data_IF_332849218992
#
_entry.id   IF_332849218992
#
_cell.length_a   1.000
_cell.length_b   1.000
_cell.length_c   1.000
_cell.angle_alpha   90.00
_cell.angle_beta   90.00
_cell.angle_gamma   90.00
#
_symmetry.space_group_name_H-M   'P 1'
#
loop_
_entity.id
_entity.type
_entity.pdbx_description
1 polymer ?
#
# COMPACT_ATOMS: atom_id res chain seq x y z
N UNK A 1 -14.69 39.11 71.48
CA UNK A 1 -15.16 37.46 71.64
C UNK A 1 -15.71 37.52 70.04
N UNK A 2 -16.58 38.52 69.60
CA UNK A 2 -16.62 38.05 68.24
C UNK A 2 -15.60 38.07 66.98
N UNK A 3 -15.07 38.54 67.27
CA UNK A 3 -13.89 38.91 66.10
C UNK A 3 -13.14 37.58 65.85
N UNK A 4 -12.73 37.18 67.50
CA UNK A 4 -11.98 35.92 67.11
C UNK A 4 -12.89 34.52 66.86
N UNK A 5 -13.95 34.60 66.94
CA UNK A 5 -15.07 33.63 66.51
C UNK A 5 -15.23 34.06 64.46
N UNK A 6 -15.70 34.90 64.60
CA UNK A 6 -15.76 35.27 62.99
C UNK A 6 -14.32 34.72 62.19
N UNK A 7 -13.17 34.87 62.87
CA UNK A 7 -11.81 34.62 62.10
C UNK A 7 -11.71 33.30 62.39
N UNK A 8 -12.21 32.54 62.94
CA UNK A 8 -11.80 31.20 63.05
C UNK A 8 -13.10 29.96 62.38
N UNK A 9 -13.85 30.85 62.06
CA UNK A 9 -15.34 30.45 61.12
C UNK A 9 -14.67 30.56 59.54
N UNK A 10 -14.12 32.17 59.13
CA UNK A 10 -13.34 32.15 58.15
C UNK A 10 -12.22 31.14 57.78
N UNK A 11 -11.31 31.01 58.49
CA UNK A 11 -10.35 29.91 58.48
C UNK A 11 -10.71 28.50 58.01
N UNK A 12 -11.83 28.18 59.01
CA UNK A 12 -12.20 26.75 58.66
C UNK A 12 -13.27 26.63 57.69
N UNK A 13 -13.83 28.08 56.66
CA UNK A 13 -14.52 27.81 55.40
C UNK A 13 -12.87 28.01 54.40
N UNK A 14 -12.20 28.76 54.57
CA UNK A 14 -11.19 28.69 53.67
C UNK A 14 -10.57 27.44 53.59
N UNK A 15 -9.80 26.43 54.45
CA UNK A 15 -9.55 25.42 54.73
C UNK A 15 -10.45 24.63 53.96
N UNK A 16 -12.27 24.53 54.07
CA UNK A 16 -12.61 23.47 53.78
C UNK A 16 -12.45 23.67 51.88
N UNK A 17 -12.84 25.14 51.48
CA UNK A 17 -12.79 25.46 49.87
C UNK A 17 -11.31 24.77 49.43
N UNK A 18 -10.36 24.91 49.82
CA UNK A 18 -8.64 24.74 49.73
C UNK A 18 -9.15 23.10 49.66
N UNK A 19 -9.27 22.44 50.27
CA UNK A 19 -9.56 20.81 50.32
C UNK A 19 -10.53 20.23 49.41
N UNK A 20 -11.56 21.09 48.98
CA UNK A 20 -12.89 20.40 47.87
C UNK A 20 -11.97 21.12 46.88
N UNK A 21 -11.35 21.89 46.37
CA UNK A 21 -10.65 22.32 45.17
C UNK A 21 -9.52 21.76 44.60
N UNK A 22 -8.42 21.43 46.10
CA UNK A 22 -7.39 20.21 45.40
C UNK A 22 -8.24 18.90 45.55
N UNK A 23 -9.63 17.79 45.66
CA UNK A 23 -10.17 17.13 45.59
C UNK A 23 -10.52 17.29 44.41
N UNK A 24 -11.01 17.79 44.12
CA UNK A 24 -11.90 18.15 42.51
C UNK A 24 -10.75 18.13 41.47
N UNK A 25 -9.56 18.86 41.34
CA UNK A 25 -8.18 19.35 41.17
C UNK A 25 -8.06 17.27 40.95
N UNK A 26 -7.67 17.09 41.83
CA UNK A 26 -7.12 15.43 41.82
C UNK A 26 -8.58 15.09 41.04
N UNK A 27 -9.67 14.54 41.06
CA UNK A 27 -10.61 13.83 40.33
C UNK A 27 -10.36 14.09 38.75
N UNK A 28 -10.20 15.43 38.39
CA UNK A 28 -10.14 15.84 37.41
C UNK A 28 -9.02 15.66 36.48
N UNK A 29 -7.58 15.31 37.35
CA UNK A 29 -6.62 15.35 36.94
C UNK A 29 -6.50 13.57 36.53
N UNK A 30 -7.53 12.80 37.54
CA UNK A 30 -7.27 11.33 37.34
C UNK A 30 -8.47 10.98 35.80
N UNK A 31 -9.50 11.67 35.75
CA UNK A 31 -10.17 11.57 34.20
C UNK A 31 -9.54 11.94 33.07
N UNK A 32 -8.53 12.93 32.95
CA UNK A 32 -7.95 13.85 32.02
C UNK A 32 -6.77 12.28 31.87
N UNK A 33 -6.15 11.31 33.13
CA UNK A 33 -5.25 10.72 32.93
C UNK A 33 -5.97 9.31 31.83
N UNK A 34 -6.99 9.03 32.46
CA UNK A 34 -7.71 7.81 31.91
C UNK A 34 -8.27 7.73 30.19
N UNK A 35 -8.67 9.06 29.98
CA UNK A 35 -8.98 9.44 28.56
C UNK A 35 -7.52 9.84 27.96
N UNK A 36 -6.59 10.06 28.31
CA UNK A 36 -5.11 10.08 27.68
C UNK A 36 -5.08 8.43 27.18
N UNK A 37 -4.83 7.90 28.33
CA UNK A 37 -4.33 6.74 27.80
C UNK A 37 -5.48 5.77 27.66
N UNK A 38 -6.68 6.04 27.24
CA UNK A 38 -7.43 5.47 25.96
C UNK A 38 -7.12 5.68 24.96
N UNK A 39 -7.01 6.93 24.63
CA UNK A 39 -6.04 7.55 22.99
C UNK A 39 -4.84 6.90 22.93
N UNK A 40 -4.13 6.60 23.94
CA UNK A 40 -2.88 6.04 23.84
C UNK A 40 -2.89 4.98 23.39
N UNK A 41 -4.20 3.77 24.15
CA UNK A 41 -4.21 2.18 23.76
C UNK A 41 -4.37 2.22 21.94
N UNK A 42 -4.95 2.89 21.20
CA UNK A 42 -5.29 2.94 19.79
C UNK A 42 -4.26 2.95 19.30
N UNK A 43 -3.04 3.95 19.69
CA UNK A 43 -2.25 3.69 18.85
C UNK A 43 -1.31 2.80 17.96
N UNK A 44 -1.01 1.42 18.80
CA UNK A 44 -1.28 0.40 18.48
C UNK A 44 -2.25 0.04 17.44
N UNK A 45 -3.44 -0.12 17.39
CA UNK A 45 -4.25 -1.07 16.42
C UNK A 45 -4.43 -0.08 15.30
N UNK A 46 -3.66 1.46 15.47
CA UNK A 46 -3.55 2.25 13.71
C UNK A 46 -2.42 1.76 13.09
N UNK A 47 -1.62 0.69 13.78
CA UNK A 47 -0.21 0.50 12.96
C UNK A 47 -0.44 -0.59 11.95
N UNK A 48 -2.36 -1.45 12.15
CA UNK A 48 -2.11 -2.65 11.68
C UNK A 48 -3.22 -2.29 10.31
N UNK A 49 -4.25 -1.45 10.78
CA UNK A 49 -5.63 -1.15 9.88
C UNK A 49 -5.97 0.69 10.05
N UNK A 50 -5.49 1.73 9.67
CA UNK A 50 -5.77 2.89 10.31
C UNK A 50 -7.12 3.17 10.07
N UNK A 51 -7.59 3.13 9.13
CA UNK A 51 -9.07 3.77 9.10
C UNK A 51 -10.34 2.69 9.44
N UNK A 52 -9.86 1.49 9.47
CA UNK A 52 -11.03 0.71 10.06
C UNK A 52 -9.94 0.69 11.62
N UNK A 53 -9.83 0.85 12.07
CA UNK A 53 -9.54 1.20 13.69
C UNK A 53 -10.23 2.37 13.80
N UNK A 54 -10.42 3.57 13.21
CA UNK A 54 -11.01 4.61 13.57
C UNK A 54 -12.37 4.24 13.43
N UNK A 55 -12.92 3.79 12.37
CA UNK A 55 -14.53 3.06 12.99
C UNK A 55 -14.69 2.19 13.72
N UNK A 56 -14.13 1.55 13.68
CA UNK A 56 -13.88 -0.40 14.95
C UNK A 56 -14.42 0.60 16.34
N UNK A 57 -13.52 2.06 16.69
CA UNK A 57 -13.15 2.65 18.26
C UNK A 57 -14.20 3.79 18.19
N UNK A 58 -15.13 3.78 17.11
CA UNK A 58 -15.81 4.40 17.18
C UNK A 58 -16.74 5.62 18.56
N UNK A 59 -17.00 4.09 19.49
CA UNK A 59 -17.25 4.81 20.74
C UNK A 59 -16.56 5.46 21.72
N UNK A 60 -15.16 5.05 21.39
CA UNK A 60 -14.28 5.20 22.49
C UNK A 60 -14.01 6.78 22.35
N UNK A 61 -13.62 6.88 20.70
CA UNK A 61 -13.59 8.56 20.16
C UNK A 61 -14.72 9.79 21.00
N UNK A 62 -16.05 8.79 20.55
CA UNK A 62 -17.24 10.10 21.23
C UNK A 62 -17.29 10.16 22.44
N UNK A 63 -16.59 8.96 23.58
CA UNK A 63 -16.15 9.38 24.76
C UNK A 63 -15.09 10.55 25.06
N UNK A 64 -14.12 10.26 24.00
CA UNK A 64 -13.37 11.54 24.28
C UNK A 64 -13.69 13.13 23.63
N UNK A 65 -15.12 12.82 23.11
CA UNK A 65 -15.59 14.17 22.87
C UNK A 65 -15.07 14.24 21.03
N UNK A 66 -15.02 13.47 20.59
CA UNK A 66 -14.36 13.17 18.60
C UNK A 66 -16.33 13.00 18.70
N UNK A 67 -17.27 13.40 18.69
CA UNK A 67 -18.42 12.95 18.40
C UNK A 67 -18.73 12.50 16.74
N UNK A 68 -18.28 13.88 16.06
CA UNK A 68 -18.26 14.09 14.23
C UNK A 68 -17.18 13.89 13.89
N UNK A 69 -17.30 12.91 13.29
CA UNK A 69 -15.59 13.00 12.50
C UNK A 69 -16.06 12.31 10.80
N UNK A 70 -15.58 13.25 9.92
CA UNK A 70 -15.01 12.72 8.36
C UNK A 70 -13.81 12.95 8.25
N UNK A 71 -13.59 12.03 7.19
CA UNK A 71 -12.24 11.86 5.80
C UNK A 71 -12.37 11.61 4.29
N UNK A 72 -12.61 12.66 3.61
CA UNK A 72 -12.02 12.13 2.60
C UNK A 72 -10.86 11.94 1.49
N UNK A 73 -10.36 11.35 0.57
CA UNK A 73 -9.41 11.45 -0.20
C UNK A 73 -8.97 10.70 -1.05
N UNK A 74 -7.89 10.40 -1.10
CA UNK A 74 -7.73 8.84 -1.65
C UNK A 74 -6.77 8.30 -1.06
N UNK A 75 -6.61 6.50 -0.86
CA UNK A 75 -5.80 5.39 -0.10
C UNK A 75 -5.11 4.95 -1.32
N UNK A 76 -4.01 4.86 -1.19
CA UNK A 76 -3.15 4.32 -2.20
C UNK A 76 -4.15 4.28 -3.39
N UNK A 77 -4.80 5.23 -3.89
CA UNK A 77 -5.10 5.61 -5.13
C UNK A 77 -6.87 5.10 -5.67
N UNK A 78 -7.38 4.85 -4.51
CA UNK A 78 -8.87 4.34 -3.81
C UNK A 78 -9.53 5.50 -3.41
N UNK A 79 -10.28 6.12 -4.12
CA UNK A 79 -11.39 7.23 -3.18
C UNK A 79 -11.81 6.65 -2.15
N UNK A 80 -11.46 6.89 -0.80
CA UNK A 80 -12.13 6.89 0.07
C UNK A 80 -13.12 8.06 0.74
N UNK A 81 -14.50 7.85 1.43
CA UNK A 81 -14.86 8.96 2.12
C UNK A 81 -15.56 8.06 3.09
N UNK A 82 -15.46 8.32 4.40
CA UNK A 82 -16.32 7.78 5.58
C UNK A 82 -16.91 9.28 6.36
N UNK A 83 -18.07 8.54 6.80
CA UNK A 83 -18.62 9.70 7.97
C UNK A 83 -18.53 8.80 8.86
N UNK A 84 -18.27 9.71 10.65
CA UNK A 84 -18.88 8.99 11.82
C UNK A 84 -19.62 10.02 12.96
N UNK A 85 -20.50 9.67 13.25
CA UNK A 85 -21.51 10.44 13.81
C UNK A 85 -22.36 11.93 13.05
N UNK A 86 -22.68 12.71 13.84
CA UNK A 86 -23.83 13.99 12.83
C UNK A 86 -23.10 14.61 11.81
N UNK A 87 -23.63 14.76 10.69
CA UNK A 87 -22.62 15.50 9.61
C UNK A 87 -22.11 16.89 10.33
N UNK A 88 -21.01 16.92 9.51
CA UNK A 88 -20.27 18.11 10.16
C UNK A 88 -20.66 19.49 9.04
N UNK A 89 -21.07 20.75 9.75
CA UNK A 89 -21.45 21.32 8.27
C UNK A 89 -20.27 21.69 6.87
N UNK A 90 -21.01 21.80 6.22
CA UNK A 90 -19.72 22.66 4.91
C UNK A 90 -19.13 23.47 5.29
N UNK A 91 -17.80 23.95 5.67
CA UNK A 91 -16.83 24.99 5.46
C UNK A 91 -17.50 26.30 4.50
N UNK A 92 -18.62 26.75 4.08
CA UNK A 92 -18.50 28.01 3.75
C UNK A 92 -17.16 29.01 3.26
N UNK A 93 -16.34 28.40 2.92
CA UNK A 93 -15.10 29.43 2.06
C UNK A 93 -13.75 28.60 2.17
N UNK A 94 -14.03 29.37 0.62
CA UNK A 94 -12.47 29.70 0.38
C UNK A 94 -11.71 27.54 -0.08
N UNK A 95 -11.64 27.90 -1.31
CA UNK A 95 -11.31 26.81 -2.60
C UNK A 95 -9.85 26.15 -1.52
N UNK A 96 -9.96 24.93 -0.98
CA UNK A 96 -8.55 24.29 -0.48
C UNK A 96 -7.49 24.55 -1.44
N UNK A 97 -6.12 25.89 -1.05
CA UNK A 97 -5.39 25.81 -1.64
C UNK A 97 -4.28 24.33 -1.45
N UNK A 98 -4.12 24.33 -2.91
CA UNK A 98 -3.97 22.72 -2.80
C UNK A 98 -2.11 23.09 -2.60
N UNK A 99 -1.21 22.41 -1.79
CA UNK A 99 -0.29 22.56 -1.59
C UNK A 99 0.69 22.87 -0.25
N UNK A 100 0.10 23.40 0.95
CA UNK A 100 0.69 22.83 2.17
C UNK A 100 0.38 21.63 3.41
N UNK A 101 1.66 21.09 3.00
CA UNK A 101 1.69 20.23 3.75
C UNK A 101 1.62 20.51 4.83
N UNK A 102 0.20 19.59 5.83
CA UNK A 102 0.36 19.33 7.42
C UNK A 102 -0.61 21.17 7.86
N UNK A 103 -1.32 22.01 6.75
CA UNK A 103 -1.63 22.95 7.42
C UNK A 103 -3.11 22.42 8.24
N UNK A 104 -3.18 22.90 9.83
CA UNK A 104 -4.31 22.61 10.74
C UNK A 104 -5.14 24.10 10.27
N UNK A 105 -6.57 24.18 10.00
CA UNK A 105 -7.63 24.70 10.11
C UNK A 105 -8.42 24.98 11.21
N UNK A 106 -8.59 25.71 12.06
CA UNK A 106 -9.56 26.19 13.00
C UNK A 106 -10.57 27.14 12.85
N UNK A 107 -11.98 26.30 12.01
CA UNK A 107 -13.16 27.48 11.49
C UNK A 107 -14.20 26.84 12.33
N UNK A 108 -14.96 27.96 13.31
CA UNK A 108 -16.03 27.92 14.02
C UNK A 108 -16.71 26.14 14.27
N UNK A 109 -15.87 25.96 15.53
CA UNK A 109 -15.77 24.57 15.81
C UNK A 109 -15.36 23.22 14.93
N UNK A 110 -14.95 23.58 14.00
CA UNK A 110 -13.95 22.50 13.20
C UNK A 110 -13.10 22.48 13.06
N UNK A 111 -12.08 21.20 13.41
CA UNK A 111 -10.81 20.91 13.39
C UNK A 111 -10.57 20.27 11.82
N UNK A 112 -9.36 20.99 11.02
CA UNK A 112 -8.99 20.39 10.00
C UNK A 112 -7.91 20.08 9.49
N UNK A 113 -7.22 18.47 9.24
CA UNK A 113 -6.06 18.00 9.06
C UNK A 113 -6.21 17.87 7.75
N UNK A 114 -5.33 18.17 6.89
CA UNK A 114 -4.77 17.07 5.81
C UNK A 114 -3.60 16.49 6.05
N UNK A 115 -3.41 15.50 5.27
CA UNK A 115 -2.08 14.34 4.99
C UNK A 115 -2.25 13.87 4.30
N UNK A 116 -0.85 14.07 3.08
CA UNK A 116 0.07 14.25 1.88
C UNK A 116 1.22 13.42 2.17
N UNK A 117 0.86 11.91 1.84
CA UNK A 117 2.05 11.00 1.33
C UNK A 117 1.93 10.47 -0.37
N UNK A 118 2.97 10.67 -0.62
CA UNK A 118 3.09 9.70 -1.71
C UNK A 118 1.43 9.29 -2.64
N UNK A 119 1.15 8.20 -2.42
CA UNK A 119 -0.09 7.63 -2.43
C UNK A 119 -1.07 7.61 -1.73
N UNK A 120 -0.90 8.98 -0.60
CA UNK A 120 -2.27 8.74 0.34
C UNK A 120 -2.63 10.62 0.39
N UNK A 121 -3.28 10.58 -0.06
CA UNK A 121 -4.13 12.30 0.45
C UNK A 121 -5.67 12.08 1.07
N UNK A 122 -5.12 12.47 2.49
CA UNK A 122 -6.76 12.60 3.25
C UNK A 122 -7.03 13.52 3.87
N UNK A 123 -7.81 14.19 3.95
CA UNK A 123 -8.75 15.77 4.82
C UNK A 123 -9.31 14.82 5.26
N UNK A 124 -9.02 15.23 6.74
CA UNK A 124 -9.93 14.53 8.32
C UNK A 124 -10.69 16.14 8.85
N UNK A 125 -11.82 15.88 8.61
CA UNK A 125 -12.68 16.92 9.51
C UNK A 125 -13.33 16.43 11.14
N UNK A 126 -12.77 17.24 11.95
CA UNK A 126 -13.47 16.96 13.28
C UNK A 126 -14.71 18.41 13.70
N UNK A 127 -15.74 17.79 13.96
CA UNK A 127 -16.80 18.37 14.32
C UNK A 127 -17.23 18.74 15.68
N UNK A 128 -16.53 20.16 16.92
CA UNK A 128 -16.21 20.16 18.24
C UNK A 128 -18.16 20.89 18.35
N UNK A 129 -18.73 21.12 17.84
CA UNK A 129 -20.22 21.81 17.52
C UNK A 129 -21.06 21.46 18.89
N UNK A 130 -21.23 22.40 20.06
CA UNK A 130 -22.09 21.88 20.69
C UNK A 130 -20.99 21.58 22.58
N UNK A 131 -19.99 21.49 22.14
CA UNK A 131 -18.98 21.49 23.21
C UNK A 131 -18.29 22.94 23.91
N UNK A 132 -18.21 22.72 24.86
CA UNK A 132 -18.29 24.05 26.25
C UNK A 132 -17.63 23.74 27.17
N UNK A 133 -16.46 24.83 27.40
CA UNK A 133 -15.50 24.92 28.51
C UNK A 133 -14.58 23.72 28.35
N UNK A 134 -14.46 23.15 29.92
CA UNK A 134 -13.33 21.61 29.81
C UNK A 134 -13.65 21.12 28.87
N UNK A 135 -14.91 20.73 28.66
CA UNK A 135 -15.13 19.02 27.04
C UNK A 135 -14.34 19.84 26.03
N UNK A 136 -14.65 21.10 25.62
CA UNK A 136 -14.23 21.55 24.62
C UNK A 136 -12.32 21.66 24.33
N UNK A 137 -12.30 22.22 25.57
CA UNK A 137 -10.49 22.04 25.56
C UNK A 137 -10.10 20.39 25.18
N UNK A 138 -10.63 19.25 26.45
CA UNK A 138 -10.31 18.59 25.96
C UNK A 138 -10.28 17.80 24.84
N UNK A 139 -11.58 17.88 24.52
CA UNK A 139 -11.76 17.27 23.08
C UNK A 139 -11.00 18.18 21.45
N UNK A 140 -10.52 19.21 21.99
CA UNK A 140 -9.74 19.96 21.00
C UNK A 140 -8.28 19.14 21.38
N UNK A 141 -7.76 19.02 22.49
CA UNK A 141 -6.69 18.65 22.34
C UNK A 141 -6.38 17.08 22.21
N UNK A 142 -7.49 15.84 22.60
CA UNK A 142 -7.90 14.74 21.78
C UNK A 142 -7.42 14.66 20.27
N UNK A 143 -8.16 15.72 19.38
CA UNK A 143 -7.86 15.87 17.77
C UNK A 143 -6.67 15.94 17.76
N UNK A 144 -6.33 16.81 18.82
CA UNK A 144 -4.58 17.28 17.96
C UNK A 144 -3.92 15.74 18.32
N UNK A 145 -3.70 15.30 19.40
CA UNK A 145 -3.56 13.64 19.87
C UNK A 145 -3.56 12.48 18.78
N UNK A 146 -4.76 12.64 18.43
CA UNK A 146 -5.13 11.93 17.25
C UNK A 146 -4.51 12.26 16.17
N UNK A 147 -4.71 13.56 15.68
CA UNK A 147 -3.71 13.67 14.29
C UNK A 147 -2.55 13.87 13.87
N UNK A 148 -1.50 14.13 15.46
CA UNK A 148 -0.14 13.52 15.85
C UNK A 148 -0.19 12.28 15.76
N UNK A 149 -0.91 11.23 16.15
CA UNK A 149 -0.71 9.74 15.84
C UNK A 149 -1.28 9.49 14.51
N UNK A 150 -2.31 9.63 13.97
CA UNK A 150 -2.12 9.69 12.62
C UNK A 150 -1.22 10.12 11.22
N UNK A 151 -0.54 10.82 11.71
CA UNK A 151 0.64 11.38 11.05
C UNK A 151 1.73 10.32 11.35
N UNK A 152 2.26 10.25 12.21
CA UNK A 152 2.99 9.26 13.33
C UNK A 152 3.05 7.84 12.40
N UNK A 153 1.87 7.74 12.16
CA UNK A 153 1.70 6.00 11.64
C UNK A 153 1.64 6.27 10.19
N UNK A 154 1.35 7.00 9.30
CA UNK A 154 1.29 7.00 8.07
C UNK A 154 2.69 7.66 7.48
N UNK A 155 3.64 8.27 8.50
CA UNK A 155 5.08 8.70 8.04
C UNK A 155 5.89 7.17 8.02
N UNK A 156 5.34 6.46 9.23
CA UNK A 156 5.64 4.78 9.57
C UNK A 156 5.43 3.80 8.29
N UNK A 157 4.42 3.71 7.82
CA UNK A 157 3.62 2.76 6.74
C UNK A 157 4.62 3.35 5.44
N UNK A 158 4.71 4.78 5.03
CA UNK A 158 5.25 5.46 4.26
C UNK A 158 6.68 4.85 3.84
N UNK A 159 7.18 5.01 5.20
CA UNK A 159 8.74 4.41 5.26
C UNK A 159 9.22 3.00 5.26
N UNK A 160 8.38 2.25 5.51
CA UNK A 160 7.97 0.63 5.40
C UNK A 160 7.77 0.58 3.79
N UNK A 161 7.43 0.70 3.70
CA UNK A 161 6.80 0.66 1.84
C UNK A 161 8.19 1.25 1.18
N UNK A 162 8.62 2.38 1.35
CA UNK A 162 9.90 2.44 0.78
C UNK A 162 10.82 2.22 0.95
N UNK A 163 11.27 1.53 2.25
CA UNK A 163 12.02 0.28 2.27
C UNK A 163 12.40 -1.10 1.65
N UNK A 164 10.75 -1.29 1.46
CA UNK A 164 10.44 -2.57 0.61
C UNK A 164 10.68 -2.80 -0.77
N UNK A 165 9.91 -1.82 -0.81
CA UNK A 165 10.19 -1.11 -2.59
C UNK A 165 12.06 -1.11 -2.80
N UNK A 166 12.77 -0.37 -2.13
CA UNK A 166 14.00 -0.22 -2.10
C UNK A 166 14.58 -1.59 -2.13
N UNK A 167 14.47 -2.28 -1.16
CA UNK A 167 14.84 -3.97 -0.65
C UNK A 167 14.86 -4.26 -1.99
N UNK A 168 13.48 -4.81 -2.70
CA UNK A 168 13.27 -5.87 -3.91
C UNK A 168 13.82 -5.04 -5.05
N UNK A 169 14.15 -3.22 -5.31
CA UNK A 169 14.98 -3.03 -6.35
C UNK A 169 16.37 -3.36 -6.22
N UNK A 170 17.04 -3.70 -5.24
CA UNK A 170 18.43 -3.86 -5.05
C UNK A 170 18.55 -5.68 -5.03
N UNK A 171 17.81 -6.01 -4.93
CA UNK A 171 17.92 -7.73 -4.97
C UNK A 171 17.78 -7.91 -6.35
N UNK A 172 16.76 -7.17 -7.21
CA UNK A 172 16.30 -7.24 -8.91
C UNK A 172 18.03 -7.11 -9.41
N UNK A 173 18.59 -5.95 -9.22
CA UNK A 173 19.86 -5.73 -9.46
C UNK A 173 20.86 -6.53 -9.15
N UNK A 174 20.84 -7.39 -7.88
CA UNK A 174 22.08 -8.58 -7.86
C UNK A 174 21.77 -9.76 -8.70
N UNK A 175 20.50 -10.08 -8.75
CA UNK A 175 20.33 -10.99 -9.53
C UNK A 175 20.11 -11.01 -11.00
N UNK A 176 20.41 -9.75 -11.55
CA UNK A 176 19.82 -9.25 -12.99
C UNK A 176 21.82 -9.69 -13.28
N UNK A 177 22.88 -8.98 -12.35
CA UNK A 177 24.14 -9.23 -12.61
C UNK A 177 24.63 -10.44 -12.47
N UNK A 178 24.03 -11.51 -11.59
CA UNK A 178 24.38 -12.85 -11.40
C UNK A 178 23.78 -13.57 -12.84
N UNK A 179 22.82 -13.28 -13.05
CA UNK A 179 22.00 -13.86 -14.22
C UNK A 179 23.10 -13.81 -15.99
N UNK A 180 23.37 -12.27 -16.13
CA UNK A 180 24.21 -12.13 -17.10
C UNK A 180 25.57 -12.52 -16.92
N UNK A 181 25.62 -12.91 -15.83
CA UNK A 181 27.67 -13.10 -15.72
C UNK A 181 26.82 -14.68 -16.16
N UNK A 182 25.99 -15.53 -15.65
CA UNK A 182 25.97 -16.88 -15.97
C UNK A 182 25.96 -17.11 -17.09
N UNK A 183 24.92 -15.89 -18.12
CA UNK A 183 24.58 -16.42 -19.37
C UNK A 183 25.69 -16.01 -20.09
N UNK A 184 26.73 -14.94 -19.91
CA UNK A 184 28.09 -14.48 -20.62
C UNK A 184 29.24 -15.85 -20.30
N UNK A 185 28.78 -16.95 -19.51
CA UNK A 185 29.95 -18.03 -18.72
C UNK A 185 29.20 -19.19 -19.63
N UNK A 186 28.23 -19.19 -19.77
CA UNK A 186 27.37 -20.34 -20.70
C UNK A 186 27.93 -19.84 -22.24
N UNK A 187 27.77 -18.72 -22.72
CA UNK A 187 28.22 -18.30 -24.12
C UNK A 187 29.75 -18.50 -24.45
N UNK A 188 30.44 -18.15 -23.53
CA UNK A 188 32.00 -18.82 -23.52
C UNK A 188 32.43 -20.39 -23.34
N UNK A 189 31.65 -20.68 -22.89
CA UNK A 189 31.02 -22.30 -23.07
C UNK A 189 31.08 -22.85 -24.38
N UNK A 190 29.92 -22.47 -24.62
CA UNK A 190 29.97 -22.65 -25.91
C UNK A 190 30.75 -22.53 -27.29
N UNK A 191 31.05 -21.20 -27.01
CA UNK A 191 31.69 -20.45 -28.31
C UNK A 191 33.24 -21.08 -28.39
N UNK A 192 33.53 -21.57 -26.68
CA UNK A 192 35.27 -22.47 -26.92
C UNK A 192 34.94 -23.85 -27.63
N UNK A 193 33.49 -24.59 -27.27
CA UNK A 193 33.48 -25.44 -27.68
C UNK A 193 33.03 -25.75 -29.34
N UNK A 194 32.80 -24.33 -29.88
CA UNK A 194 32.05 -24.71 -31.18
C UNK A 194 33.38 -24.12 -32.35
N UNK A 195 34.80 -23.80 -31.16
CA UNK A 195 36.05 -24.02 -32.13
C UNK A 195 37.32 -24.67 -31.96
N UNK A 196 36.15 -25.96 -31.78
CA UNK A 196 37.27 -27.27 -31.25
C UNK A 196 37.06 -28.06 -32.67
N UNK A 197 38.68 -28.13 -33.41
CA UNK A 197 38.89 -28.60 -34.68
C UNK A 197 39.44 -30.05 -34.52
N UNK A 198 40.09 -30.41 -33.59
CA UNK A 198 40.80 -31.76 -33.21
C UNK A 198 40.31 -32.37 -31.82
N UNK A 199 40.62 -33.65 -31.92
CA UNK A 199 40.66 -33.80 -30.49
C UNK A 199 41.41 -33.94 -29.22
N UNK A 200 42.34 -33.03 -29.33
CA UNK A 200 43.19 -32.87 -27.98
C UNK A 200 42.61 -31.38 -27.94
N UNK A 201 42.46 -30.13 -28.54
CA UNK A 201 41.20 -29.38 -27.94
C UNK A 201 39.97 -29.46 -27.71
N UNK A 202 39.67 -30.54 -27.86
CA UNK A 202 38.63 -30.65 -27.74
C UNK A 202 38.11 -31.19 -25.78
N UNK A 203 39.47 -32.13 -26.17
CA UNK A 203 39.54 -32.79 -24.27
C UNK A 203 40.25 -31.90 -23.49
N UNK A 204 41.18 -30.55 -24.10
CA UNK A 204 41.92 -29.51 -23.32
C UNK A 204 40.45 -29.04 -22.95
N UNK A 205 39.22 -28.18 -23.95
CA UNK A 205 38.27 -27.48 -23.17
C UNK A 205 37.49 -28.40 -22.04
N UNK A 206 37.14 -29.76 -22.18
CA UNK A 206 36.59 -30.33 -21.60
C UNK A 206 37.21 -30.49 -19.83
N UNK A 207 37.87 -30.60 -19.71
CA UNK A 207 39.18 -30.26 -18.47
C UNK A 207 38.92 -28.96 -17.97
N UNK A 208 39.07 -28.17 -18.45
CA UNK A 208 38.64 -26.33 -18.52
C UNK A 208 37.14 -26.10 -18.06
N UNK A 209 36.33 -26.80 -18.77
CA UNK A 209 34.91 -27.24 -18.45
C UNK A 209 34.82 -27.58 -16.81
N UNK A 210 34.91 -28.62 -16.78
CA UNK A 210 35.10 -29.58 -15.44
C UNK A 210 35.57 -29.24 -14.26
N UNK A 211 36.63 -28.07 -14.52
CA UNK A 211 37.29 -27.68 -13.55
C UNK A 211 36.49 -26.20 -12.75
N UNK A 212 35.78 -25.30 -13.84
CA UNK A 212 34.77 -24.05 -13.84
C UNK A 212 33.37 -24.56 -13.61
N UNK A 213 32.63 -26.01 -13.86
CA UNK A 213 31.51 -26.27 -13.64
C UNK A 213 30.84 -25.93 -12.58
N UNK A 214 31.82 -26.43 -11.27
CA UNK A 214 31.48 -26.51 -10.10
C UNK A 214 30.90 -24.59 -9.47
N UNK A 215 31.81 -23.77 -10.17
CA UNK A 215 31.36 -22.30 -9.95
C UNK A 215 30.44 -21.80 -9.98
N UNK A 216 30.56 -22.30 -11.57
CA UNK A 216 28.56 -21.77 -12.23
C UNK A 216 27.90 -22.44 -11.21
N UNK A 217 27.64 -23.64 -11.13
CA UNK A 217 26.78 -24.67 -10.80
C UNK A 217 26.29 -23.71 -9.00
N UNK A 218 27.46 -23.59 -8.00
CA UNK A 218 27.29 -23.13 -6.74
C UNK A 218 26.49 -21.19 -7.14
N UNK A 219 26.63 -20.79 -8.56
CA UNK A 219 26.19 -19.57 -8.45
C UNK A 219 25.06 -19.93 -9.17
N UNK A 220 24.19 -20.79 -10.02
CA UNK A 220 23.19 -21.37 -10.19
C UNK A 220 22.33 -21.76 -8.88
N UNK A 221 22.69 -22.64 -8.27
CA UNK A 221 22.42 -22.90 -6.68
C UNK A 221 21.76 -21.79 -6.29
N UNK A 222 22.61 -20.56 -5.60
CA UNK A 222 22.20 -19.56 -4.84
C UNK A 222 21.19 -18.51 -5.53
N UNK A 223 21.29 -18.69 -7.05
CA UNK A 223 19.98 -17.79 -7.82
C UNK A 223 19.03 -18.73 -7.50
N UNK A 224 18.62 -19.63 -7.66
CA UNK A 224 17.46 -20.75 -7.62
C UNK A 224 17.19 -20.64 -6.11
N UNK A 225 18.21 -20.51 -4.78
CA UNK A 225 17.51 -20.53 -3.78
C UNK A 225 17.12 -19.58 -3.74
N UNK A 226 17.42 -18.26 -4.23
CA UNK A 226 17.01 -17.03 -3.74
C UNK A 226 15.86 -16.71 -4.27
N UNK A 227 15.70 -17.09 -5.80
CA UNK A 227 14.44 -16.92 -6.24
C UNK A 227 13.32 -17.90 -5.60
N UNK A 228 13.79 -19.10 -5.08
CA UNK A 228 12.90 -20.08 -4.50
C UNK A 228 12.39 -19.49 -2.89
N UNK A 229 13.04 -18.56 -2.63
CA UNK A 229 12.37 -17.90 -0.86
C UNK A 229 11.43 -16.87 -1.36
N UNK A 230 10.58 -16.68 -0.49
CA UNK A 230 9.07 -16.61 -0.46
C UNK A 230 9.31 -15.12 -0.73
N UNK A 231 10.27 -14.20 -0.34
CA UNK A 231 10.72 -12.78 -0.19
C UNK A 231 11.19 -12.34 -1.30
N UNK A 232 11.33 -13.55 -2.15
CA UNK A 232 12.07 -13.16 -3.97
C UNK A 232 11.02 -13.00 -4.80
N UNK A 233 10.26 -13.94 -4.82
CA UNK A 233 9.59 -14.16 -5.70
C UNK A 233 8.19 -13.02 -5.59
N UNK A 234 8.26 -12.32 -4.55
CA UNK A 234 8.09 -11.04 -4.98
C UNK A 234 8.64 -9.64 -5.46
N UNK A 235 10.58 -10.26 -5.66
CA UNK A 235 10.93 -9.39 -6.23
C UNK A 235 11.69 -9.33 -7.60
N UNK A 236 10.69 -9.63 -8.27
CA UNK A 236 11.10 -10.36 -9.78
C UNK A 236 10.54 -9.30 -10.63
N UNK A 237 9.40 -8.35 -10.03
CA UNK A 237 8.83 -7.56 -10.79
C UNK A 237 9.94 -6.20 -10.64
N UNK A 238 9.64 -6.02 -11.57
CA UNK A 238 11.13 -4.81 -12.16
C UNK A 238 11.52 -3.77 -10.96
N UNK A 239 12.52 -3.45 -11.17
CA UNK A 239 12.39 -1.77 -10.24
C UNK A 239 11.42 -0.70 -10.62
N UNK A 240 11.32 -0.08 -9.72
CA UNK A 240 10.65 1.09 -10.02
C UNK A 240 11.97 2.13 -10.40
N UNK A 241 12.90 1.80 -11.18
CA UNK A 241 13.45 2.62 -11.93
C UNK A 241 12.42 3.92 -12.23
N UNK A 242 13.33 5.23 -12.49
CA UNK A 242 12.41 6.55 -12.50
C UNK A 242 12.51 6.05 -14.56
N UNK A 243 11.20 6.31 -14.81
CA UNK A 243 10.91 5.47 -16.15
C UNK A 243 12.10 6.66 -17.57
N UNK A 244 13.05 6.64 -17.83
CA UNK A 244 13.84 6.37 -18.61
C UNK A 244 12.73 7.02 -20.16
N UNK A 245 12.63 8.46 -20.60
CA UNK A 245 11.68 8.88 -21.49
C UNK A 245 11.63 7.83 -22.44
N UNK A 246 11.48 6.47 -22.61
CA UNK A 246 11.56 5.40 -23.75
C UNK A 246 10.27 5.90 -24.31
N UNK A 247 10.32 6.46 -26.16
CA UNK A 247 9.47 6.29 -26.81
C UNK A 247 8.32 5.19 -26.86
N UNK A 248 7.34 5.43 -26.90
CA UNK A 248 6.36 3.88 -26.62
C UNK A 248 6.76 3.26 -27.82
N UNK A 249 7.07 2.15 -27.18
CA UNK A 249 7.09 0.96 -28.80
C UNK A 249 5.59 0.42 -29.13
N UNK A 250 5.57 -0.17 -30.38
CA UNK A 250 4.52 -0.49 -30.61
C UNK A 250 4.14 -1.84 -30.30
N UNK A 251 3.67 -2.61 -28.74
CA UNK A 251 3.42 -3.77 -28.53
C UNK A 251 1.77 -4.78 -28.99
N UNK A 252 2.45 -5.53 -29.14
CA UNK A 252 1.56 -7.18 -29.52
C UNK A 252 1.12 -7.38 -28.45
N UNK A 253 0.15 -7.08 -27.92
CA UNK A 253 -0.93 -7.15 -26.45
C UNK A 253 -1.34 -8.62 -26.09
N UNK A 254 -1.27 -9.26 -27.52
CA UNK A 254 -1.81 -10.87 -27.13
C UNK A 254 -0.31 -11.55 -26.89
N UNK A 255 0.67 -11.28 -27.37
CA UNK A 255 2.04 -11.83 -27.24
C UNK A 255 2.30 -11.74 -25.97
N UNK A 256 2.19 -10.92 -25.61
CA UNK A 256 2.55 -10.11 -24.34
C UNK A 256 2.01 -11.15 -23.01
N UNK A 257 0.65 -10.84 -23.08
CA UNK A 257 -0.49 -11.62 -22.24
C UNK A 257 -0.09 -13.23 -22.04
N UNK A 258 0.43 -13.58 -23.77
CA UNK A 258 0.49 -15.33 -23.84
C UNK A 258 1.65 -15.71 -23.20
N UNK A 259 2.77 -14.60 -23.12
CA UNK A 259 4.15 -14.94 -22.71
C UNK A 259 4.25 -15.01 -21.08
N UNK A 260 3.56 -13.68 -20.56
CA UNK A 260 3.31 -13.46 -19.38
C UNK A 260 2.22 -15.07 -18.59
N UNK A 261 1.30 -15.93 -19.53
CA UNK A 261 0.85 -16.84 -19.21
C UNK A 261 1.23 -18.31 -18.71
N UNK A 262 2.25 -18.27 -20.05
CA UNK A 262 3.62 -19.50 -19.87
C UNK A 262 4.49 -19.05 -19.02
N UNK A 263 4.80 -17.88 -18.38
CA UNK A 263 6.19 -17.98 -17.07
C UNK A 263 5.16 -17.82 -15.94
N UNK A 264 4.17 -17.50 -15.60
CA UNK A 264 3.45 -17.89 -14.03
C UNK A 264 2.63 -19.07 -14.62
N UNK A 265 2.92 -19.78 -14.96
CA UNK A 265 1.86 -21.37 -15.81
C UNK A 265 0.78 -21.31 -15.38
N UNK A 266 -0.23 -20.01 -15.97
CA UNK A 266 -1.61 -20.01 -15.98
C UNK A 266 -2.03 -19.97 -17.57
N UNK A 267 -2.83 -20.87 -17.77
CA UNK A 267 -3.60 -21.25 -18.73
C UNK A 267 -4.51 -20.11 -19.25
N UNK A 268 -3.98 -19.35 -20.07
CA UNK A 268 -4.91 -18.06 -20.82
C UNK A 268 -5.88 -18.62 -22.18
N UNK A 269 -7.19 -18.20 -21.73
CA UNK A 269 -8.09 -18.09 -22.57
C UNK A 269 -8.34 -16.63 -23.35
N UNK A 270 -7.77 -16.48 -24.26
CA UNK A 270 -7.93 -14.81 -24.82
C UNK A 270 -8.50 -14.93 -25.93
N UNK A 271 -9.85 -13.78 -25.26
CA UNK A 271 -10.71 -13.23 -26.46
C UNK A 271 -10.35 -11.30 -27.15
N UNK A 272 -10.01 -11.33 -28.07
CA UNK A 272 -9.67 -10.19 -28.53
C UNK A 272 -8.52 -10.04 -29.13
N UNK A 273 -7.99 -8.71 -29.58
CA UNK A 273 -6.05 -8.51 -29.69
C UNK A 273 -6.31 -7.04 -29.93
N UNK A 274 -5.33 -6.62 -29.48
CA UNK A 274 -4.73 -5.37 -29.53
C UNK A 274 -3.55 -4.90 -29.50
N UNK A 275 -2.95 -4.12 -30.74
CA UNK A 275 -1.89 -3.19 -30.77
C UNK A 275 -1.53 -1.78 -30.00
N UNK A 276 -0.92 -1.83 -28.92
CA UNK A 276 -0.81 -0.75 -28.30
C UNK A 276 0.30 -0.15 -28.20
N UNK A 277 0.29 1.61 -28.47
CA UNK A 277 1.94 2.45 -27.95
C UNK A 277 1.45 2.68 -26.78
N UNK A 278 2.44 1.72 -26.30
CA UNK A 278 2.34 2.01 -24.50
C UNK A 278 3.86 1.56 -24.05
N UNK A 279 3.86 1.98 -22.58
CA UNK A 279 5.46 1.41 -22.21
C UNK A 279 5.44 -0.04 -21.92
N UNK A 280 6.49 -1.00 -22.44
CA UNK A 280 5.96 -2.74 -22.52
C UNK A 280 6.65 -2.98 -21.17
N UNK A 281 7.78 -1.97 -20.31
CA UNK A 281 8.24 -2.45 -18.92
C UNK A 281 7.09 -2.38 -18.31
N UNK A 282 6.29 -1.41 -18.21
CA UNK A 282 4.87 -0.95 -17.38
C UNK A 282 3.90 -2.00 -17.38
N UNK A 283 4.04 -2.26 -18.88
CA UNK A 283 2.95 -3.51 -19.40
C UNK A 283 3.12 -5.07 -18.64
N UNK A 284 4.18 -5.49 -18.97
CA UNK A 284 5.67 -6.51 -17.96
C UNK A 284 5.40 -6.93 -17.31
N UNK A 285 5.54 -5.43 -16.00
CA UNK A 285 5.36 -5.27 -14.45
C UNK A 285 3.37 -5.46 -14.08
N UNK A 286 2.90 -4.92 -14.91
CA UNK A 286 1.48 -5.01 -14.45
C UNK A 286 0.86 -6.93 -14.78
N UNK A 287 1.33 -7.34 -15.76
CA UNK A 287 0.97 -8.55 -15.84
C UNK A 287 1.86 -9.61 -14.85
N UNK A 288 2.95 -9.95 -14.97
CA UNK A 288 3.76 -9.96 -13.89
C UNK A 288 2.75 -10.63 -12.59
N UNK A 289 2.41 -9.39 -12.08
CA UNK A 289 1.59 -9.02 -10.69
C UNK A 289 0.54 -10.01 -10.69
N UNK A 290 -0.63 -8.95 -11.67
CA UNK A 290 -1.52 -9.63 -12.02
C UNK A 290 -1.60 -11.55 -11.50
N UNK A 291 -0.94 -12.29 -13.11
CA UNK A 291 -1.00 -13.19 -13.48
C UNK A 291 -0.18 -14.16 -12.56
N UNK A 292 0.88 -13.59 -11.83
CA UNK A 292 1.42 -14.02 -10.53
C UNK A 292 0.41 -14.68 -9.50
N UNK A 293 -0.20 -13.55 -8.78
CA UNK A 293 -1.55 -13.12 -8.19
C UNK A 293 -2.74 -14.52 -8.42
N UNK A 294 -3.02 -14.51 -10.07
CA UNK A 294 -3.47 -15.97 -10.07
C UNK A 294 -2.93 -17.24 -10.05
N UNK A 295 -1.39 -17.25 -10.34
CA UNK A 295 -0.97 -18.37 -10.01
C UNK A 295 -0.57 -18.93 -8.79
N UNK A 296 -0.23 -18.07 -7.83
CA UNK A 296 -0.26 -18.08 -6.28
C UNK A 296 -1.77 -18.54 -5.06
N UNK A 297 -2.68 -17.85 -5.48
CA UNK A 297 -4.02 -18.24 -5.79
C UNK A 297 -4.07 -19.99 -5.75
N UNK A 298 -4.04 -19.84 -7.42
CA UNK A 298 -4.52 -21.27 -7.77
C UNK A 298 -3.81 -22.30 -7.03
N UNK A 299 -2.62 -22.06 -6.73
CA UNK A 299 -1.57 -23.32 -5.81
C UNK A 299 -1.79 -23.47 -4.68
N UNK A 300 -2.07 -21.96 -3.46
CA UNK A 300 -2.70 -22.18 -2.57
C UNK A 300 -3.85 -22.87 -2.77
N UNK A 301 -5.12 -22.98 -3.35
CA UNK A 301 -6.16 -23.58 -3.87
C UNK A 301 -6.48 -25.44 -4.05
N UNK A 302 -5.19 -25.58 -4.35
CA UNK A 302 -4.76 -26.75 -5.04
C UNK A 302 -5.62 -27.16 -6.25
N UNK A 303 -5.74 -25.69 -7.39
CA UNK A 303 -6.45 -26.04 -8.60
C UNK A 303 -5.88 -25.17 -9.56
N UNK A 304 -6.13 -25.96 -11.29
CA UNK A 304 -5.62 -24.87 -12.21
C UNK A 304 -5.38 -23.70 -12.01
N UNK A 305 -4.54 -22.92 -12.74
CA UNK A 305 -4.09 -22.14 -12.72
C UNK A 305 -5.23 -21.76 -14.34
N UNK A 306 -5.64 -20.60 -14.35
CA UNK A 306 -6.70 -20.45 -15.61
C UNK A 306 -7.28 -19.42 -15.30
N UNK A 307 -6.83 -18.41 -16.22
CA UNK A 307 -7.35 -16.55 -16.56
C UNK A 307 -8.38 -16.69 -17.63
N UNK A 308 -9.40 -16.02 -17.88
CA UNK A 308 -10.10 -15.85 -19.37
C UNK A 308 -9.66 -13.99 -19.51
N UNK A 309 -8.97 -13.68 -20.55
CA UNK A 309 -8.39 -12.56 -20.83
C UNK A 309 -9.62 -11.91 -21.85
N UNK A 310 -9.91 -10.92 -21.59
CA UNK A 310 -11.38 -10.24 -22.79
C UNK A 310 -10.33 -9.00 -23.02
N UNK A 311 -10.34 -8.69 -23.99
CA UNK A 311 -9.58 -7.74 -24.64
C UNK A 311 -10.82 -6.52 -25.37
N UNK A 312 -11.28 -5.22 -24.93
CA UNK A 312 -12.37 -4.23 -25.06
C UNK A 312 -11.97 -3.31 -25.52
N UNK A 313 -12.40 -2.43 -27.21
CA UNK A 313 -11.92 -1.23 -27.32
C UNK A 313 -13.01 -0.49 -27.08
N UNK A 314 -13.22 0.92 -26.08
CA UNK A 314 -13.55 1.47 -25.58
C UNK A 314 -13.15 2.97 -26.29
N UNK A 315 -12.85 3.13 -27.40
CA UNK A 315 -12.92 3.74 -28.33
C UNK A 315 -11.54 5.11 -27.83
N UNK A 316 -11.54 5.31 -26.61
CA UNK A 316 -10.87 6.21 -26.23
C UNK A 316 -9.36 5.10 -25.41
N UNK A 317 -9.86 4.40 -24.76
CA UNK A 317 -9.28 3.01 -23.75
C UNK A 317 -9.38 2.03 -24.70
N UNK A 318 -8.15 1.07 -24.62
CA UNK A 318 -8.45 -0.67 -24.73
C UNK A 318 -8.63 -0.98 -22.96
N UNK A 319 -9.40 -1.76 -23.15
CA UNK A 319 -10.14 -2.59 -21.64
C UNK A 319 -9.33 -3.97 -21.55
N UNK A 320 -8.29 -4.11 -20.90
CA UNK A 320 -8.17 -5.58 -20.87
C UNK A 320 -8.48 -6.38 -19.55
N UNK A 321 -9.16 -7.10 -19.59
CA UNK A 321 -10.55 -7.38 -18.27
C UNK A 321 -9.47 -9.66 -18.26
N UNK A 322 -8.87 -9.64 -17.01
CA UNK A 322 -8.84 -10.74 -16.34
C UNK A 322 -9.75 -11.29 -15.61
N UNK A 323 -9.99 -12.05 -15.98
CA UNK A 323 -11.50 -13.22 -15.57
C UNK A 323 -11.31 -14.25 -14.51
N UNK A 324 -11.30 -14.53 -13.12
CA UNK A 324 -11.00 -15.55 -12.22
C UNK A 324 -11.88 -16.21 -11.60
N UNK A 325 -13.57 -16.42 -12.41
CA UNK A 325 -14.54 -16.12 -11.63
C UNK A 325 -14.93 -17.80 -10.81
N UNK A 326 -13.71 -18.81 -10.72
CA UNK A 326 -13.58 -19.69 -9.99
C UNK A 326 -12.45 -19.40 -8.31
N UNK A 327 -11.85 -18.55 -8.94
CA UNK A 327 -10.81 -18.03 -7.73
C UNK A 327 -11.20 -17.58 -6.22
N UNK A 328 -11.96 -17.54 -5.62
CA UNK A 328 -12.79 -16.40 -4.77
C UNK A 328 -11.70 -16.11 -3.80
N UNK A 329 -11.98 -14.60 -3.54
CA UNK A 329 -10.94 -13.40 -2.85
C UNK A 329 -11.91 -13.21 -1.66
N UNK A 330 -10.86 -13.87 -0.86
CA UNK A 330 -10.12 -14.06 0.40
C UNK A 330 -10.23 -12.55 0.73
N UNK A 331 -9.63 -11.23 0.23
CA UNK A 331 -9.56 -10.48 1.00
C UNK A 331 -10.79 -9.21 0.31
N UNK A 332 -11.11 -8.34 1.09
CA UNK A 332 -12.03 -7.39 0.58
C UNK A 332 -11.49 -6.27 -0.61
N UNK A 333 -12.57 -6.00 -1.12
CA UNK A 333 -12.05 -5.40 -2.64
C UNK A 333 -11.24 -4.15 -2.33
N UNK A 334 -11.78 -3.27 -1.54
CA UNK A 334 -11.25 -2.49 -1.66
C UNK A 334 -9.76 -1.87 -0.25
N UNK A 335 -9.18 -3.06 -0.63
CA UNK A 335 -7.95 -3.48 0.33
C UNK A 335 -7.02 -4.05 -0.62
N UNK A 336 -7.64 -4.77 -2.09
CA UNK A 336 -6.97 -5.90 -2.91
C UNK A 336 -5.80 -4.61 -3.55
N UNK A 337 -5.84 -3.48 -3.61
CA UNK A 337 -4.67 -2.47 -3.91
C UNK A 337 -3.95 -1.99 -3.30
N UNK A 338 -4.28 -2.35 -1.68
CA UNK A 338 -3.22 -1.76 -0.59
C UNK A 338 -1.89 -2.20 -0.59
N UNK A 339 -0.74 -1.57 0.10
CA UNK A 339 0.40 -2.83 0.41
C UNK A 339 0.20 -3.37 1.95
N UNK A 340 0.43 -4.97 1.62
CA UNK A 340 0.47 -5.55 2.39
C UNK A 340 -1.34 -6.42 2.96
N UNK A 341 -1.60 -6.27 1.83
CA UNK A 341 -3.58 -6.42 2.04
C UNK A 341 -3.42 -7.70 2.33
N UNK A 342 -2.65 -8.48 2.33
CA UNK A 342 -2.44 -10.35 2.44
C UNK A 342 -2.43 -10.92 3.63
N UNK A 343 -3.53 -11.75 4.08
CA UNK A 343 -3.36 -12.53 5.23
C UNK A 343 -1.65 -13.53 4.99
N UNK A 344 -0.97 -13.21 6.16
CA UNK A 344 -0.15 -13.91 6.75
C UNK A 344 1.70 -13.99 6.43
N UNK A 345 1.73 -13.44 5.36
CA UNK A 345 3.32 -13.57 5.23
C UNK A 345 3.77 -12.52 4.72
N UNK A 346 4.70 -11.91 5.42
CA UNK A 346 6.16 -11.11 5.22
C UNK A 346 6.27 -10.93 3.48
N UNK A 347 5.62 -9.98 2.74
CA UNK A 347 5.97 -9.27 1.37
C UNK A 347 5.04 -10.00 0.76
N UNK A 348 4.41 -10.50 1.09
CA UNK A 348 2.94 -11.09 0.18
C UNK A 348 1.62 -9.51 0.60
N UNK A 349 1.80 -9.34 -0.96
CA UNK A 349 0.66 -7.98 -0.92
C UNK A 349 1.37 -7.09 -1.18
N UNK A 350 2.09 -6.38 -1.87
CA UNK A 350 2.97 -5.42 -2.64
C UNK A 350 2.40 -5.73 -4.19
N UNK A 351 2.04 -6.91 -4.69
CA UNK A 351 2.33 -7.06 -6.29
C UNK A 351 0.89 -6.15 -6.78
N UNK A 352 -0.48 -5.89 -6.41
CA UNK A 352 -1.34 -5.46 -6.93
C UNK A 352 -1.17 -3.77 -6.92
N UNK A 353 -0.35 -3.42 -5.78
CA UNK A 353 -0.61 -2.04 -5.42
C UNK A 353 0.88 -1.35 -6.34
N UNK A 354 1.83 -2.40 -6.91
CA UNK A 354 2.82 -2.10 -7.49
C UNK A 354 2.27 -2.22 -9.27
N UNK A 355 1.61 -3.49 -9.19
CA UNK A 355 0.66 -3.19 -11.26
C UNK A 355 -0.46 -1.94 -11.46
N UNK A 356 -0.58 -1.38 -10.09
CA UNK A 356 -1.86 -0.58 -9.81
C UNK A 356 -0.96 0.84 -10.11
N UNK A 357 0.36 1.34 -9.30
CA UNK A 357 1.27 2.30 -9.40
C UNK A 357 1.55 2.45 -10.71
N UNK A 358 2.37 1.03 -11.73
CA UNK A 358 3.02 1.43 -12.83
C UNK A 358 2.04 1.37 -13.45
N UNK A 359 1.09 0.96 -13.68
CA UNK A 359 -0.21 1.55 -14.63
C UNK A 359 -0.40 2.64 -14.18
N UNK A 360 -1.01 3.77 -13.66
CA UNK A 360 -0.94 4.82 -13.07
C UNK A 360 -0.17 5.86 -13.80
N UNK A 361 1.44 5.48 -13.37
CA UNK A 361 2.46 6.31 -13.95
C UNK A 361 2.97 6.52 -15.56
N UNK A 362 2.47 5.40 -16.38
CA UNK A 362 2.36 4.99 -17.64
C UNK A 362 0.94 5.24 -18.48
N UNK A 363 0.14 6.33 -17.61
CA UNK A 363 -1.02 6.90 -17.91
C UNK A 363 -1.97 6.18 -17.97
N UNK A 364 -1.69 4.51 -17.57
CA UNK A 364 -3.29 3.50 -17.39
C UNK A 364 -3.81 3.53 -16.33
N UNK A 365 -5.15 2.90 -16.25
CA UNK A 365 -5.32 2.82 -14.91
C UNK A 365 -5.90 1.22 -14.56
N UNK A 366 -5.39 0.57 -13.21
CA UNK A 366 -6.07 -0.88 -12.65
C UNK A 366 -6.99 -0.41 -11.82
N UNK A 367 -8.13 -1.40 -11.97
CA UNK A 367 -9.32 -1.41 -11.28
C UNK A 367 -9.73 -3.00 -11.09
N UNK A 368 -10.11 -3.20 -10.42
CA UNK A 368 -10.87 -4.57 -9.82
C UNK A 368 -12.60 -4.54 -9.69
N UNK A 369 -13.22 -5.77 -9.51
CA UNK A 369 -14.76 -5.96 -9.18
C UNK A 369 -15.09 -7.42 -9.09
N UNK A 370 -16.07 -7.79 -8.25
CA UNK A 370 -16.05 -9.04 -8.27
C UNK A 370 -16.92 -9.73 -9.32
N UNK A 371 -16.43 -10.65 -9.99
CA UNK A 371 -16.88 -11.71 -10.65
C UNK A 371 -17.50 -12.57 -10.64
N UNK A 372 -18.86 -12.80 -9.80
CA UNK A 372 -19.39 -14.26 -9.02
C UNK A 372 -18.64 -14.43 -8.00
N UNK A 373 -17.85 -15.71 -7.47
CA UNK A 373 -17.11 -16.00 -5.90
C UNK A 373 -16.03 -15.23 -6.55
N UNK A 374 -15.25 -15.10 -7.65
CA UNK A 374 -14.11 -14.93 -8.22
C UNK A 374 -13.98 -12.88 -8.16
N UNK A 375 -12.97 -13.07 -9.23
CA UNK A 375 -12.22 -11.52 -9.14
C UNK A 375 -12.32 -11.20 -10.83
N UNK A 376 -12.33 -9.70 -11.57
CA UNK A 376 -12.13 -9.15 -12.57
C UNK A 376 -11.04 -8.02 -12.00
N UNK A 377 -10.21 -8.26 -12.94
CA UNK A 377 -9.23 -6.80 -12.85
C UNK A 377 -9.16 -6.13 -14.35
N UNK A 378 -9.20 -4.94 -14.50
CA UNK A 378 -8.96 -4.49 -15.56
C UNK A 378 -8.23 -3.60 -15.88
N UNK A 379 -7.30 -3.44 -16.85
CA UNK A 379 -6.29 -2.75 -16.97
C UNK A 379 -6.78 -2.29 -18.37
N UNK A 380 -7.22 -0.57 -17.80
CA UNK A 380 -7.59 0.19 -18.98
C UNK A 380 -6.25 1.40 -19.35
N UNK A 381 -6.20 1.57 -20.47
CA UNK A 381 -5.05 1.69 -21.69
C UNK A 381 -5.27 3.26 -22.14
N UNK A 382 -5.08 4.20 -22.49
CA UNK A 382 -5.14 5.27 -23.57
C UNK A 382 -4.70 4.71 -24.84
N UNK A 383 -5.69 4.59 -25.83
CA UNK A 383 -5.45 4.51 -26.71
C UNK A 383 -5.21 6.25 -27.37
N UNK A 384 -3.84 5.93 -27.69
CA UNK A 384 -3.57 7.59 -28.47
C UNK A 384 -4.48 7.64 -29.53
N UNK A 385 -5.38 8.58 -29.96
CA UNK A 385 -5.96 9.07 -31.20
C UNK A 385 -4.51 8.94 -32.61
N UNK A 386 -4.44 8.53 -33.40
CA UNK A 386 -3.53 8.58 -34.50
C UNK A 386 -3.97 10.35 -35.10
#
# INVERSE_FOLDING_TARGET
>A
MNDLYDAAVALVVAGLSVGFTMIWLRHLSRLHRQRMDQLLALREALHDDLLGTLVRHQHTLAQLGLVSMDWRGSWYGSPVFTRMGPPIPAIVHGAAVPGARGERRFDDHVLCQSFQFDDISLDFRIGLKGLRGERYLFAVQAAEVLFAMLQGALAARQLALVAAVSQRARVGVFLQHDMRNLAQWVQLVAEDFAGAEDDQTLMARARRLRSNAPMAANRAERMAQALLNPTWQASLSAPLAPLEEHEPDMLDLDEHVRQAGLLHQVAIELEGGAWLQWDGAALATVLDNVLGNVSNLSRQRQVAAHCRVVVVDEGLHIAVHFETPHLPLEIALDKLFEPWASSGAVNRGLGMYQARKQAQLAGGELSAERLGEGLRVTLRLPCKSS
#
